data_IF_353528767724
#
_entry.id   IF_353528767724
#
_cell.length_a   1.000
_cell.length_b   1.000
_cell.length_c   1.000
_cell.angle_alpha   90.00
_cell.angle_beta   90.00
_cell.angle_gamma   90.00
#
_symmetry.space_group_name_H-M   'P 1'
#
loop_
_entity.id
_entity.type
_entity.pdbx_description
1 polymer ?
#
# COMPACT_ATOMS: atom_id res chain seq x y z
N UNK A 1 11.93 -18.23 -23.58
CA UNK A 1 11.11 -17.19 -23.80
C UNK A 1 9.60 -17.69 -23.02
N UNK A 2 9.68 -17.06 -22.10
CA UNK A 2 8.52 -17.53 -21.18
C UNK A 2 7.39 -16.95 -21.80
N UNK A 3 6.29 -17.59 -22.29
CA UNK A 3 5.05 -16.74 -22.42
C UNK A 3 4.59 -15.64 -22.03
N UNK A 4 3.92 -14.74 -22.33
CA UNK A 4 4.00 -12.83 -21.72
C UNK A 4 1.99 -13.42 -21.01
N UNK A 5 1.57 -14.48 -20.49
CA UNK A 5 0.40 -14.68 -19.82
C UNK A 5 0.26 -13.77 -18.86
N UNK A 6 -0.71 -12.96 -19.09
CA UNK A 6 -1.01 -12.24 -17.96
C UNK A 6 -1.58 -13.07 -16.43
N UNK A 7 -0.41 -12.67 -15.44
CA UNK A 7 -0.69 -13.25 -14.23
C UNK A 7 -2.01 -12.93 -13.46
N UNK A 8 -2.01 -11.12 -12.93
CA UNK A 8 -3.24 -10.68 -12.33
C UNK A 8 -3.51 -9.66 -13.03
N UNK A 9 -5.27 -9.36 -12.75
CA UNK A 9 -5.21 -7.48 -13.22
C UNK A 9 -5.47 -6.88 -11.79
N UNK A 10 -5.11 -5.51 -11.51
CA UNK A 10 -5.37 -4.90 -10.19
C UNK A 10 -7.14 -4.44 -10.18
N UNK A 11 -7.78 -4.34 -9.45
CA UNK A 11 -8.95 -3.32 -9.49
C UNK A 11 -9.07 -2.28 -8.16
N UNK A 12 -10.32 -2.18 -7.94
CA UNK A 12 -10.61 -1.18 -6.93
C UNK A 12 -10.67 -2.21 -5.36
N UNK A 13 -10.92 -3.38 -5.45
CA UNK A 13 -11.31 -4.42 -4.49
C UNK A 13 -10.02 -5.11 -4.12
N UNK A 14 -9.27 -5.06 -4.70
CA UNK A 14 -8.12 -6.47 -5.08
C UNK A 14 -7.76 -6.46 -6.22
N UNK A 15 -7.34 -7.47 -6.75
CA UNK A 15 -7.32 -8.36 -7.85
C UNK A 15 -7.55 -9.22 -8.38
N UNK A 16 -7.49 -9.97 -9.76
CA UNK A 16 -8.04 -10.96 -10.65
C UNK A 16 -6.76 -12.17 -10.58
N UNK A 17 -6.89 -13.46 -10.74
CA UNK A 17 -5.63 -14.08 -10.91
C UNK A 17 -5.91 -15.12 -11.72
N UNK A 18 -5.30 -14.86 -12.81
CA UNK A 18 -5.19 -15.85 -13.69
C UNK A 18 -5.05 -16.92 -13.46
N UNK A 19 -3.70 -17.21 -12.70
CA UNK A 19 -3.38 -18.91 -12.75
C UNK A 19 -4.10 -19.30 -11.83
N UNK A 20 -4.74 -18.48 -10.64
CA UNK A 20 -5.61 -19.59 -10.15
C UNK A 20 -7.07 -19.49 -10.72
N UNK A 21 -7.71 -18.69 -11.58
CA UNK A 21 -8.66 -17.93 -12.10
C UNK A 21 -9.71 -17.70 -10.52
N UNK A 22 -9.29 -16.99 -9.44
CA UNK A 22 -10.08 -16.78 -8.68
C UNK A 22 -9.75 -15.06 -8.47
N UNK A 23 -10.89 -14.43 -8.36
CA UNK A 23 -10.88 -13.39 -7.18
C UNK A 23 -10.39 -13.02 -5.86
N UNK A 24 -8.79 -12.22 -5.59
CA UNK A 24 -8.90 -11.86 -4.14
C UNK A 24 -9.20 -10.54 -3.53
N UNK A 25 -9.90 -10.67 -2.73
CA UNK A 25 -10.10 -8.87 -2.68
C UNK A 25 -9.15 -8.48 -1.47
N UNK A 26 -8.65 -7.69 -1.23
CA UNK A 26 -8.06 -7.18 -0.21
C UNK A 26 -8.56 -5.89 0.57
N UNK A 27 -8.30 -6.05 2.01
CA UNK A 27 -8.71 -4.95 2.67
C UNK A 27 -7.49 -3.66 3.13
N UNK A 28 -8.05 -3.30 3.16
CA UNK A 28 -6.60 -1.52 3.03
C UNK A 28 -6.92 -1.07 4.85
N UNK A 29 -5.74 -0.52 5.35
CA UNK A 29 -5.98 0.89 5.96
C UNK A 29 -6.44 1.74 4.99
N UNK A 30 -6.44 2.85 6.21
CA UNK A 30 -6.62 4.35 6.64
C UNK A 30 -5.55 5.27 5.17
N UNK A 31 -4.16 4.37 5.23
CA UNK A 31 -3.27 4.38 3.96
C UNK A 31 -3.58 3.52 2.80
N UNK A 32 -4.53 3.39 2.71
CA UNK A 32 -3.97 2.02 1.68
C UNK A 32 -3.11 0.69 1.67
N UNK A 33 -2.60 0.33 2.78
CA UNK A 33 -1.89 -0.19 3.17
C UNK A 33 -2.48 -1.97 3.17
N UNK A 34 -2.22 -2.42 1.81
CA UNK A 34 -3.03 -4.29 2.04
C UNK A 34 -3.13 -4.72 3.44
N UNK A 35 -3.66 -5.29 4.37
CA UNK A 35 -3.37 -5.80 5.28
C UNK A 35 -4.24 -7.06 5.80
N UNK A 36 -4.97 -7.63 5.16
CA UNK A 36 -5.69 -8.74 4.54
C UNK A 36 -5.74 -8.85 3.34
N UNK A 37 -5.73 -9.93 2.47
CA UNK A 37 -5.88 -10.82 1.24
C UNK A 37 -6.93 -12.06 1.42
N UNK A 38 -8.06 -12.08 0.72
CA UNK A 38 -9.04 -13.16 1.60
C UNK A 38 -9.85 -12.99 0.05
N UNK A 39 -10.28 -14.62 0.09
CA UNK A 39 -10.67 -15.10 -1.12
C UNK A 39 -12.38 -15.84 -0.81
N UNK A 40 -13.27 -16.30 -1.30
CA UNK A 40 -14.37 -17.18 -1.50
C UNK A 40 -13.75 -18.73 -1.99
N UNK A 41 -14.12 -18.91 -0.46
CA UNK A 41 -14.20 -20.67 -0.98
C UNK A 41 -15.30 -21.50 -1.38
N UNK A 42 -15.12 -22.64 -1.21
CA UNK A 42 -16.16 -23.76 -2.95
C UNK A 42 -17.70 -23.53 -1.70
N UNK A 43 -17.21 -23.57 -0.33
CA UNK A 43 -18.67 -23.20 0.70
C UNK A 43 -18.99 -21.90 0.48
N UNK A 44 -18.62 -21.12 0.11
CA UNK A 44 -19.05 -19.24 0.26
C UNK A 44 -18.80 -19.26 1.16
N UNK A 45 -17.82 -19.37 2.59
CA UNK A 45 -17.28 -18.84 3.64
C UNK A 45 -15.97 -17.85 2.73
N UNK A 46 -14.98 -16.77 3.54
CA UNK A 46 -14.22 -16.14 3.48
C UNK A 46 -12.60 -17.11 4.00
N UNK A 47 -11.93 -17.36 2.74
CA UNK A 47 -10.58 -17.66 3.14
C UNK A 47 -9.37 -16.64 2.73
N UNK A 48 -8.47 -16.68 3.95
CA UNK A 48 -7.22 -15.30 4.14
C UNK A 48 -6.46 -16.55 3.37
N UNK A 49 -5.84 -15.63 2.42
CA UNK A 49 -4.52 -16.08 1.81
C UNK A 49 -3.03 -15.51 2.08
N UNK A 50 -3.38 -14.36 2.74
CA UNK A 50 -2.12 -13.49 3.15
C UNK A 50 -2.38 -12.65 4.39
N UNK A 51 -1.96 -12.27 5.52
CA UNK A 51 -1.93 -10.94 6.03
C UNK A 51 -0.89 -10.54 6.38
N UNK A 52 -0.80 -8.96 5.91
CA UNK A 52 -0.01 -8.02 6.06
C UNK A 52 0.16 -7.06 7.23
N UNK A 53 1.02 -7.10 8.54
CA UNK A 53 1.32 -6.16 9.05
C UNK A 53 2.39 -5.42 9.00
N UNK A 54 2.46 -4.27 9.31
CA UNK A 54 3.70 -3.12 9.09
C UNK A 54 3.79 -2.37 10.01
N UNK A 55 5.26 -1.94 10.44
CA UNK A 55 5.86 -0.98 11.43
C UNK A 55 5.43 0.33 10.52
N UNK A 56 5.70 1.46 11.58
CA UNK A 56 4.78 2.92 11.07
C UNK A 56 5.43 3.06 9.55
N UNK A 57 6.85 3.25 9.52
CA UNK A 57 7.59 2.79 8.18
C UNK A 57 7.49 2.07 7.27
N UNK A 58 6.66 1.12 7.09
CA UNK A 58 6.56 0.16 6.05
C UNK A 58 7.19 -0.93 5.92
N UNK A 59 8.06 -1.20 7.01
CA UNK A 59 8.77 -2.47 7.02
C UNK A 59 7.69 -3.57 7.51
N UNK A 60 7.43 -4.68 7.01
CA UNK A 60 6.64 -5.45 6.92
C UNK A 60 6.72 -6.81 8.10
N UNK A 61 5.89 -6.93 9.11
CA UNK A 61 6.13 -7.46 10.43
C UNK A 61 6.53 -9.17 10.12
N UNK A 62 7.69 -9.52 10.87
CA UNK A 62 8.09 -11.41 10.49
C UNK A 62 7.13 -11.78 11.92
N UNK A 63 7.05 -13.09 11.21
CA UNK A 63 6.44 -13.97 13.08
C UNK A 63 4.95 -14.01 12.69
N UNK A 64 4.36 -13.70 12.07
CA UNK A 64 2.66 -13.57 11.94
C UNK A 64 1.95 -14.93 10.73
N UNK A 65 0.77 -14.98 10.83
CA UNK A 65 0.72 -16.35 10.05
C UNK A 65 0.84 -15.97 8.51
N UNK A 66 2.01 -17.23 8.76
CA UNK A 66 2.64 -17.30 7.06
C UNK A 66 2.25 -18.08 6.34
N UNK A 67 1.03 -17.18 5.31
CA UNK A 67 0.08 -17.79 4.80
C UNK A 67 1.03 -17.10 3.32
N UNK A 68 1.40 -18.09 2.26
CA UNK A 68 2.08 -17.34 0.89
C UNK A 68 1.64 -16.70 0.29
N UNK A 69 0.16 -15.72 -0.24
CA UNK A 69 -0.49 -15.47 -0.99
C UNK A 69 -0.36 -15.94 -2.41
N UNK A 70 -0.22 -14.29 -3.07
CA UNK A 70 0.31 -14.90 -4.74
C UNK A 70 1.81 -14.30 -4.88
N UNK A 71 2.43 -15.43 -5.53
CA UNK A 71 3.94 -14.37 -5.67
C UNK A 71 4.09 -13.84 -6.68
N UNK A 72 2.92 -13.69 -7.83
CA UNK A 72 3.44 -12.70 -8.50
C UNK A 72 2.68 -11.07 -8.12
N UNK A 73 2.46 -10.89 -6.71
CA UNK A 73 1.11 -9.62 -6.63
C UNK A 73 2.29 -9.30 -5.66
N UNK A 74 3.18 -8.36 -5.62
CA UNK A 74 3.84 -7.75 -4.89
C UNK A 74 3.60 -6.25 -4.00
N UNK A 75 2.50 -5.81 -4.48
CA UNK A 75 2.11 -4.89 -3.74
C UNK A 75 1.49 -4.90 -1.87
N UNK A 76 1.71 -3.79 -1.73
CA UNK A 76 1.64 -3.70 -0.24
C UNK A 76 1.46 -2.71 0.44
N UNK A 77 2.43 -2.03 0.99
CA UNK A 77 2.48 -1.02 1.89
C UNK A 77 2.53 0.53 0.82
N UNK A 78 1.51 1.39 0.99
CA UNK A 78 1.13 2.24 -0.14
C UNK A 78 0.63 1.78 -1.55
N UNK A 79 -0.02 0.73 -1.44
CA UNK A 79 -0.09 0.14 -2.83
C UNK A 79 1.16 0.37 -3.47
N UNK A 80 2.49 0.74 -3.09
CA UNK A 80 3.66 0.30 -4.01
C UNK A 80 3.84 -1.37 -4.46
N UNK A 81 4.93 -0.87 -5.44
CA UNK A 81 5.08 -2.84 -5.64
C UNK A 81 6.83 -2.72 -4.82
N UNK A 82 6.59 -3.38 -4.22
CA UNK A 82 7.94 -4.37 -3.34
C UNK A 82 8.97 -5.11 -4.46
N UNK A 83 9.82 -4.46 -4.83
CA UNK A 83 10.97 -4.83 -5.01
C UNK A 83 11.79 -6.46 -4.22
N UNK A 84 11.24 -7.78 -4.70
CA UNK A 84 11.73 -9.07 -3.91
C UNK A 84 13.44 -8.87 -3.66
N UNK A 85 14.00 -8.63 -4.92
CA UNK A 85 15.33 -9.07 -5.08
C UNK A 85 16.29 -7.56 -3.86
N UNK A 86 15.77 -6.75 -3.65
CA UNK A 86 16.15 -5.33 -2.71
C UNK A 86 15.69 -5.72 -1.57
N UNK A 87 14.18 -5.56 -1.34
CA UNK A 87 13.32 -5.17 -0.51
C UNK A 87 12.80 -3.66 -0.44
N UNK A 88 13.07 -3.32 -1.48
CA UNK A 88 12.56 -1.72 -1.90
C UNK A 88 11.12 -1.73 -2.25
N UNK A 89 10.53 -0.44 -2.09
CA UNK A 89 9.48 0.02 -2.15
C UNK A 89 9.48 1.00 -3.49
N UNK A 90 8.75 0.41 -5.14
CA UNK A 90 8.61 1.13 -6.00
C UNK A 90 7.34 2.76 -5.39
N UNK A 91 8.17 3.91 -5.97
CA UNK A 91 6.86 4.98 -5.62
C UNK A 91 7.28 6.24 -7.45
N UNK A 92 7.81 5.72 -8.36
CA UNK A 92 8.37 5.94 -9.42
C UNK A 92 9.11 7.06 -9.79
N UNK A 93 9.39 7.65 -8.67
CA UNK A 93 10.40 9.07 -8.64
C UNK A 93 12.31 8.37 -7.65
N UNK A 94 11.26 7.51 -7.00
CA UNK A 94 12.35 7.21 -5.93
C UNK A 94 12.10 5.64 -5.57
N UNK A 95 13.17 5.09 -5.13
CA UNK A 95 13.01 3.79 -4.71
C UNK A 95 13.10 4.18 -2.83
N UNK A 96 12.05 3.15 -2.20
CA UNK A 96 11.82 3.57 -0.69
C UNK A 96 12.47 2.41 -0.08
N UNK A 97 13.40 2.81 0.94
CA UNK A 97 13.78 1.67 2.02
C UNK A 97 12.80 1.86 3.53
N UNK A 98 11.73 0.77 3.19
CA UNK A 98 11.43 0.74 4.33
C UNK A 98 12.17 0.15 6.00
N UNK A 99 13.41 -0.56 5.65
CA UNK A 99 14.11 -1.00 7.00
C UNK A 99 14.62 -0.09 7.71
N UNK A 100 15.65 1.21 6.74
CA UNK A 100 15.67 2.36 7.76
C UNK A 100 14.53 3.37 7.62
N UNK A 101 13.48 3.78 7.11
CA UNK A 101 12.41 4.62 7.00
C UNK A 101 13.20 5.51 5.72
N UNK A 102 13.16 5.05 4.86
CA UNK A 102 14.61 6.66 4.00
C UNK A 102 14.46 6.24 2.51
N UNK A 103 14.13 7.29 1.76
CA UNK A 103 14.47 7.14 0.77
C UNK A 103 16.03 6.67 -0.09
N UNK A 104 15.96 6.08 -1.08
CA UNK A 104 17.65 5.62 -1.53
C UNK A 104 18.10 6.63 -2.55
N UNK A 105 17.73 7.88 -2.88
CA UNK A 105 18.31 8.58 -3.68
C UNK A 105 17.58 10.01 -3.02
N UNK A 106 18.39 11.49 -3.48
CA UNK A 106 18.27 12.67 -2.78
C UNK A 106 16.57 12.97 -3.95
N UNK A 107 16.04 13.52 -2.91
CA UNK A 107 14.76 14.16 -3.19
C UNK A 107 15.06 15.25 -4.77
N UNK A 108 14.07 14.83 -5.88
CA UNK A 108 14.01 16.08 -6.89
C UNK A 108 13.42 17.42 -6.86
N UNK A 109 12.72 17.14 -5.57
CA UNK A 109 12.39 18.19 -4.55
C UNK A 109 13.18 18.73 -3.39
N UNK A 110 14.41 18.26 -3.01
CA UNK A 110 15.02 18.80 -2.16
C UNK A 110 15.21 20.33 -1.47
N UNK A 111 15.44 21.39 -2.66
CA UNK A 111 15.04 22.40 -2.84
C UNK A 111 13.86 23.30 -2.24
N UNK A 112 12.42 22.30 -2.50
CA UNK A 112 11.28 23.16 -1.92
C UNK A 112 11.08 22.17 0.01
N UNK A 113 11.74 21.82 -0.22
CA UNK A 113 12.22 21.05 1.25
C UNK A 113 13.23 21.29 2.29
N UNK A 114 13.75 22.35 2.09
CA UNK A 114 14.50 22.99 2.78
C UNK A 114 14.67 22.90 4.36
N UNK A 115 14.00 22.27 4.85
CA UNK A 115 13.89 21.62 6.11
C UNK A 115 13.71 20.91 6.92
N UNK A 116 13.55 19.73 5.67
CA UNK A 116 13.77 18.20 5.99
C UNK A 116 15.20 17.95 5.41
N UNK A 117 15.61 16.55 5.45
CA UNK A 117 16.86 15.90 5.23
C UNK A 117 16.59 15.52 3.46
N UNK A 118 17.07 15.77 2.49
CA UNK A 118 16.92 15.02 1.21
C UNK A 118 16.40 13.70 0.82
N UNK A 119 16.52 12.91 1.65
CA UNK A 119 16.23 11.52 2.43
C UNK A 119 14.77 11.07 3.20
N UNK A 120 14.30 12.34 3.18
CA UNK A 120 13.25 12.03 4.67
C UNK A 120 11.95 11.46 3.47
N UNK A 121 11.34 10.89 4.35
CA UNK A 121 9.89 9.81 3.64
C UNK A 121 9.20 10.82 4.75
N UNK A 122 7.94 11.13 4.32
CA UNK A 122 6.74 11.46 4.87
C UNK A 122 6.84 12.80 5.68
N UNK A 123 7.42 13.21 5.92
CA UNK A 123 7.79 14.36 7.19
C UNK A 123 8.23 13.54 8.57
N UNK A 124 8.71 12.62 8.25
CA UNK A 124 9.17 11.35 9.44
C UNK A 124 7.63 10.76 10.30
N UNK A 125 6.45 11.26 9.90
CA UNK A 125 4.91 11.14 10.65
C UNK A 125 4.33 10.53 8.94
N UNK A 126 4.73 9.22 8.96
CA UNK A 126 4.50 7.83 7.84
C UNK A 126 2.91 7.82 8.44
N UNK A 127 2.09 8.17 9.55
CA UNK A 127 1.09 7.74 9.74
C UNK A 127 0.24 8.51 9.48
N UNK A 128 0.56 10.31 9.24
CA UNK A 128 -0.66 11.07 8.80
C UNK A 128 -0.17 11.38 7.36
N UNK A 129 1.03 10.95 6.96
CA UNK A 129 1.68 11.73 5.50
C UNK A 129 2.16 10.41 4.89
N UNK A 130 1.74 10.85 3.53
CA UNK A 130 2.33 9.61 2.24
C UNK A 130 2.80 10.80 1.26
N UNK A 131 3.50 9.83 0.55
CA UNK A 131 4.47 10.65 -0.90
C UNK A 131 4.23 9.68 -1.97
N UNK A 132 3.32 10.03 -2.78
CA UNK A 132 2.34 8.72 -3.37
C UNK A 132 3.12 8.81 -5.02
N UNK A 133 4.11 9.79 -5.33
CA UNK A 133 4.48 9.65 -6.11
C UNK A 133 5.96 9.51 -6.33
N UNK A 134 6.63 9.75 -4.77
CA UNK A 134 8.12 10.14 -4.35
C UNK A 134 8.77 11.41 -4.92
N UNK A 135 7.99 12.35 -4.80
CA UNK A 135 8.58 13.81 -5.06
C UNK A 135 7.93 14.30 -3.85
N UNK A 136 6.81 14.43 -3.48
CA UNK A 136 6.45 15.24 -2.34
C UNK A 136 5.60 14.68 -1.12
N UNK A 137 5.46 14.68 -0.36
CA UNK A 137 4.79 14.22 0.96
C UNK A 137 3.24 15.30 1.00
N UNK A 138 2.38 15.04 1.04
CA UNK A 138 1.22 15.21 1.27
C UNK A 138 0.14 14.82 2.66
N UNK A 139 -0.54 15.45 3.23
CA UNK A 139 -1.59 14.65 4.27
C UNK A 139 -2.62 14.01 3.76
N UNK A 140 -2.80 12.93 4.89
CA UNK A 140 -3.63 11.57 4.17
C UNK A 140 -5.44 12.91 4.62
N UNK A 141 -6.01 12.97 3.57
CA UNK A 141 -7.22 13.77 3.67
C UNK A 141 -8.11 12.62 4.52
N UNK A 142 -8.62 13.32 5.99
CA UNK A 142 -9.77 12.37 6.13
C UNK A 142 -10.68 12.83 5.38
N UNK A 143 -12.14 12.29 5.68
CA UNK A 143 -13.42 12.53 5.57
C UNK A 143 -13.94 13.62 6.02
N UNK A 144 -14.23 14.98 5.47
CA UNK A 144 -14.76 16.56 6.30
C UNK A 144 -13.21 17.29 6.51
N UNK A 145 -12.26 16.73 5.54
CA UNK A 145 -11.06 17.93 5.99
C UNK A 145 -10.58 18.76 4.50
N UNK A 146 -10.90 20.00 5.28
CA UNK A 146 -11.09 21.46 4.02
C UNK A 146 -9.93 22.08 4.38
N UNK A 147 -8.70 21.24 5.07
CA UNK A 147 -7.61 22.00 4.76
C UNK A 147 -6.93 21.64 3.53
N UNK A 148 -6.12 23.17 3.14
CA UNK A 148 -5.56 23.05 2.13
C UNK A 148 -4.41 22.28 1.66
N UNK A 149 -3.90 21.55 2.41
CA UNK A 149 -2.95 20.82 2.43
C UNK A 149 -3.23 19.22 2.37
N UNK A 150 -4.59 19.10 2.41
CA UNK A 150 -4.90 17.81 2.48
C UNK A 150 -5.40 17.61 1.12
N UNK A 151 -4.76 16.69 0.06
CA UNK A 151 -5.33 16.68 -1.09
C UNK A 151 -6.31 16.05 -0.94
N UNK A 152 -7.61 16.79 -1.77
CA UNK A 152 -8.93 16.84 -2.19
C UNK A 152 -8.96 16.87 -3.16
N UNK A 153 -8.46 15.18 -3.42
CA UNK A 153 -8.13 14.59 -4.89
C UNK A 153 -9.18 14.60 -5.25
N UNK A 154 -10.14 15.09 -6.06
CA UNK A 154 -11.39 15.08 -7.16
C UNK A 154 -11.19 13.82 -7.58
N UNK A 155 -11.06 12.57 -7.32
CA UNK A 155 -10.96 11.27 -7.25
C UNK A 155 -11.03 10.05 -6.19
N UNK A 156 -12.37 9.86 -6.19
CA UNK A 156 -13.00 8.57 -5.94
C UNK A 156 -12.40 8.81 -3.53
N UNK A 157 -13.13 9.72 -3.13
CA UNK A 157 -14.02 9.24 -1.74
C UNK A 157 -15.03 8.10 -1.45
N UNK A 158 -14.33 6.53 -2.12
CA UNK A 158 -15.23 5.39 -1.83
C UNK A 158 -14.06 4.28 -1.26
N UNK A 159 -13.40 4.66 -0.11
CA UNK A 159 -12.86 3.26 0.59
C UNK A 159 -12.84 3.79 2.07
N UNK A 160 -13.90 4.44 2.88
CA UNK A 160 -13.87 3.80 4.11
C UNK A 160 -15.44 3.13 4.63
N UNK A 161 -15.53 2.06 4.39
CA UNK A 161 -16.88 0.70 4.50
C UNK A 161 -16.32 0.69 6.46
N UNK A 162 -16.84 1.77 6.81
CA UNK A 162 -17.04 1.80 8.24
C UNK A 162 -18.25 0.75 8.36
N UNK A 163 -17.90 -0.33 9.04
CA UNK A 163 -18.86 -2.07 9.74
C UNK A 163 -18.73 -1.31 10.84
N UNK A 164 -19.64 -0.50 11.01
CA UNK A 164 -20.43 -0.65 12.41
C UNK A 164 -21.19 -2.29 12.58
N UNK A 165 -20.50 -2.85 13.36
CA UNK A 165 -21.09 -4.18 14.02
C UNK A 165 -21.89 -3.65 15.18
N UNK A 166 -23.24 -3.80 14.78
CA UNK A 166 -24.22 -3.51 15.92
C UNK A 166 -24.16 -5.13 16.39
N UNK A 167 -23.61 -4.77 17.40
CA UNK A 167 -23.63 -6.11 18.60
C UNK A 167 -25.51 -6.18 18.90
N UNK A 168 -26.18 -7.11 18.32
CA UNK A 168 -27.33 -7.50 19.37
C UNK A 168 -27.19 -8.09 20.42
#
# INVERSE_FOLDING_TARGET
MSNALLKFMPTAEGYYNFENNKYIYSYTDHLGNVRLSYSKNLNGGAEVLEENNYYPFGLKHEGYNVLAGNPAYSYGYNGKELQKETGWGDYGARMYMADIGRWGVIDPLAEQMRRYSPYNYAFNNPVSFIDPDGMKPHQFSMPGDSRPDANTGSGNVSKMLVFFINRT
#
